data_IF_960629214692
#
_entry.id   IF_960629214692
#
_cell.length_a   1.000
_cell.length_b   1.000
_cell.length_c   1.000
_cell.angle_alpha   90.00
_cell.angle_beta   90.00
_cell.angle_gamma   90.00
#
_symmetry.space_group_name_H-M   'P 1'
#
loop_
_entity.id
_entity.type
_entity.pdbx_description
1 polymer ?
#
# COMPACT_ATOMS: atom_id res chain seq x y z
N UNK A 1 19.40 -26.17 -5.67
CA UNK A 1 18.09 -25.71 -5.73
C UNK A 1 17.62 -24.37 -6.56
N UNK A 2 17.10 -24.73 -7.52
CA UNK A 2 16.08 -23.63 -8.31
C UNK A 2 15.52 -22.64 -7.45
N UNK A 3 15.60 -21.24 -7.70
CA UNK A 3 14.79 -20.06 -7.22
C UNK A 3 13.99 -20.12 -7.96
N UNK A 4 12.49 -19.18 -7.34
CA UNK A 4 11.57 -19.36 -8.04
C UNK A 4 10.57 -17.97 -7.22
N UNK A 5 10.08 -17.07 -8.17
CA UNK A 5 9.23 -16.16 -7.80
C UNK A 5 8.10 -16.48 -7.50
N UNK A 6 7.21 -16.21 -6.96
CA UNK A 6 5.77 -15.63 -6.72
C UNK A 6 5.13 -14.94 -6.89
N UNK A 7 4.12 -14.36 -7.43
CA UNK A 7 3.24 -13.32 -7.29
C UNK A 7 1.80 -13.07 -6.67
N UNK A 8 1.53 -12.05 -5.70
CA UNK A 8 0.87 -12.10 -5.47
C UNK A 8 -0.70 -10.71 -5.76
N UNK A 9 -1.40 -10.33 -6.04
CA UNK A 9 -2.24 -9.09 -6.63
C UNK A 9 -3.25 -9.11 -4.72
N UNK A 10 -2.75 -8.28 -4.61
CA UNK A 10 -4.14 -7.49 -3.40
C UNK A 10 -4.58 -5.81 -3.74
N UNK A 11 -5.49 -5.37 -3.58
CA UNK A 11 -6.33 -4.10 -3.28
C UNK A 11 -6.70 -3.82 -2.21
N UNK A 12 -6.79 -2.69 -2.28
CA UNK A 12 -7.38 -1.66 -1.09
C UNK A 12 -7.82 -0.24 -1.97
N UNK A 13 -8.69 0.01 -0.67
CA UNK A 13 -9.65 1.40 -1.17
C UNK A 13 -9.15 2.82 0.23
N UNK A 14 -8.11 3.46 0.21
CA UNK A 14 -7.59 4.42 0.91
C UNK A 14 -7.93 6.01 0.19
N UNK A 15 -8.24 6.92 1.40
CA UNK A 15 -8.13 8.42 0.79
C UNK A 15 -7.00 9.09 1.50
N UNK A 16 -6.42 9.59 1.04
CA UNK A 16 -5.45 10.70 1.33
C UNK A 16 -5.35 12.10 0.93
N UNK A 17 -4.44 12.61 1.23
CA UNK A 17 -3.90 14.27 0.47
C UNK A 17 -2.45 14.59 0.65
N UNK A 18 -2.50 15.30 -0.60
CA UNK A 18 -1.01 15.57 -0.91
C UNK A 18 -1.06 17.67 -0.40
N UNK A 19 -0.26 17.73 0.52
CA UNK A 19 0.15 19.11 1.15
C UNK A 19 1.09 19.36 1.77
N UNK A 20 1.72 20.24 1.82
CA UNK A 20 3.19 20.91 2.33
C UNK A 20 2.80 22.25 3.44
N UNK A 21 2.36 21.66 4.49
CA UNK A 21 2.08 22.97 5.16
C UNK A 21 2.66 24.17 5.40
N UNK A 22 4.45 24.20 5.29
CA UNK A 22 5.21 24.99 5.23
C UNK A 22 4.84 26.32 3.85
N UNK A 23 4.10 25.82 2.63
CA UNK A 23 3.70 26.02 1.44
C UNK A 23 2.56 26.81 1.86
N UNK A 24 2.40 27.96 0.85
CA UNK A 24 1.05 28.50 0.29
C UNK A 24 0.19 27.61 -0.05
N UNK A 25 -0.95 28.11 -0.18
CA UNK A 25 -2.67 27.47 -0.52
C UNK A 25 -2.19 27.06 -2.15
N UNK A 26 -1.48 28.42 -2.84
CA UNK A 26 -1.45 28.53 -4.49
C UNK A 26 0.02 27.26 -4.63
N UNK A 27 0.63 27.63 -3.92
CA UNK A 27 1.68 26.83 -4.32
C UNK A 27 1.21 25.62 -4.06
N UNK A 28 0.60 24.40 -3.37
CA UNK A 28 -0.28 23.19 -2.60
C UNK A 28 -0.68 23.03 -4.36
N UNK A 29 -1.34 23.96 -4.66
CA UNK A 29 -2.24 23.59 -5.63
C UNK A 29 -1.90 23.47 -7.10
N UNK A 30 -0.54 24.47 -7.10
CA UNK A 30 0.04 24.74 -8.62
C UNK A 30 1.41 23.38 -8.64
N UNK A 31 1.55 22.73 -7.47
CA UNK A 31 2.09 20.93 -7.39
C UNK A 31 1.64 20.12 -7.40
N UNK A 32 0.86 20.27 -6.36
CA UNK A 32 -0.03 18.62 -6.63
C UNK A 32 -1.56 18.82 -7.32
N UNK A 33 -2.17 20.12 -7.36
CA UNK A 33 -3.20 19.74 -8.31
C UNK A 33 -4.47 19.56 -7.60
N UNK A 34 -5.08 18.47 -8.06
CA UNK A 34 -6.12 17.85 -7.62
C UNK A 34 -6.17 16.97 -6.28
N UNK A 35 -4.87 16.30 -6.14
CA UNK A 35 -4.32 15.58 -5.00
C UNK A 35 -4.32 16.67 -3.61
N UNK A 36 -4.54 17.81 -4.10
CA UNK A 36 -4.62 18.81 -2.61
C UNK A 36 -5.58 19.39 -1.87
N UNK A 37 -6.78 18.49 -2.66
CA UNK A 37 -8.05 18.66 -2.13
C UNK A 37 -8.28 18.47 -0.59
N UNK A 38 -8.63 20.00 0.13
CA UNK A 38 -8.73 19.40 1.44
C UNK A 38 -10.04 18.70 2.31
N UNK A 39 -10.39 17.98 1.66
CA UNK A 39 -11.41 17.11 1.79
C UNK A 39 -10.96 15.78 1.66
N UNK A 40 -10.14 15.78 1.33
CA UNK A 40 -9.43 14.67 0.78
C UNK A 40 -9.92 13.99 -0.82
N UNK A 41 -8.87 12.52 -1.70
CA UNK A 41 -9.55 11.98 -2.54
C UNK A 41 -9.67 10.19 -2.19
N UNK A 42 -10.03 9.78 -2.33
CA UNK A 42 -9.98 8.63 -2.58
C UNK A 42 -9.46 7.56 -3.98
N UNK A 43 -8.72 6.62 -3.62
CA UNK A 43 -8.04 5.60 -4.54
C UNK A 43 -8.26 4.12 -4.63
N UNK A 44 -8.43 3.63 -5.70
CA UNK A 44 -8.13 2.28 -5.88
C UNK A 44 -6.46 2.07 -6.14
N UNK A 45 -5.71 1.32 -4.59
CA UNK A 45 -4.91 0.66 -4.89
C UNK A 45 -4.63 -1.01 -4.97
N UNK A 46 -3.37 -0.83 -5.93
CA UNK A 46 -3.37 -2.69 -5.95
C UNK A 46 -2.14 -2.72 -5.89
N UNK A 47 -1.62 -3.56 -5.24
CA UNK A 47 -0.28 -4.26 -4.45
C UNK A 47 0.09 -5.48 -4.91
N UNK A 48 1.12 -5.61 -5.62
CA UNK A 48 1.77 -7.00 -6.18
C UNK A 48 2.55 -7.38 -5.03
N UNK A 49 2.49 -8.55 -4.29
CA UNK A 49 3.92 -8.91 -3.11
C UNK A 49 4.57 -10.02 -4.52
N UNK A 50 5.88 -9.94 -3.97
CA UNK A 50 6.62 -10.79 -5.17
C UNK A 50 7.28 -11.68 -3.20
N UNK A 51 7.22 -13.08 -3.80
CA UNK A 51 7.83 -13.58 -2.94
C UNK A 51 9.03 -14.31 -3.75
N UNK A 52 10.37 -14.35 -3.31
CA UNK A 52 11.59 -15.07 -3.97
C UNK A 52 12.14 -16.22 -3.02
N UNK A 53 11.87 -17.94 -3.71
CA UNK A 53 12.92 -18.73 -2.15
C UNK A 53 13.56 -19.61 -3.06
N UNK A 54 13.77 -20.49 -2.24
CA UNK A 54 14.22 -22.05 -3.21
C UNK A 54 12.74 -22.69 -2.52
N UNK A 55 12.50 -23.96 -3.67
CA UNK A 55 11.56 -25.06 -3.48
C UNK A 55 11.61 -25.87 -2.50
N UNK A 56 10.58 -25.96 -1.56
CA UNK A 56 10.20 -27.22 -1.06
C UNK A 56 10.54 -28.30 -1.53
N UNK A 57 11.53 -29.33 -1.27
CA UNK A 57 11.13 -30.47 -1.98
C UNK A 57 10.28 -30.96 -1.34
N UNK A 58 9.90 -31.31 -0.16
CA UNK A 58 8.59 -32.16 0.30
C UNK A 58 7.08 -31.55 -0.25
N UNK A 59 7.22 -29.96 -0.02
CA UNK A 59 6.05 -29.70 -0.48
C UNK A 59 5.47 -28.97 -1.99
N UNK A 60 6.93 -28.83 -2.35
CA UNK A 60 6.95 -27.83 -3.88
C UNK A 60 6.65 -26.50 -3.39
N UNK A 61 6.75 -25.88 -2.54
CA UNK A 61 5.99 -24.70 -2.52
C UNK A 61 7.40 -23.78 -2.42
N UNK A 62 7.38 -22.30 -2.51
CA UNK A 62 8.02 -21.61 -2.28
C UNK A 62 7.73 -21.01 -0.91
N UNK A 63 7.01 -20.93 -0.83
CA UNK A 63 6.16 -20.01 0.28
C UNK A 63 4.70 -20.80 0.14
N UNK A 64 4.23 -20.84 1.51
CA UNK A 64 2.32 -21.10 1.69
C UNK A 64 1.80 -20.08 1.65
N UNK A 65 0.92 -20.10 -0.06
CA UNK A 65 -0.04 -19.08 -0.61
C UNK A 65 -1.01 -19.05 0.50
N UNK A 66 -1.54 -19.70 1.28
CA UNK A 66 -2.68 -19.36 2.60
C UNK A 66 -1.92 -18.34 3.57
N UNK A 67 -0.68 -18.57 3.41
CA UNK A 67 0.13 -18.11 5.00
C UNK A 67 0.23 -16.46 4.12
N UNK A 68 0.66 -16.39 2.99
CA UNK A 68 1.06 -14.91 2.31
C UNK A 68 -0.40 -14.17 2.19
N UNK A 69 -1.53 -14.98 1.55
CA UNK A 69 -2.69 -14.14 2.00
C UNK A 69 -3.11 -13.17 3.28
N UNK A 70 -3.09 -14.10 4.39
CA UNK A 70 -3.16 -14.11 5.77
C UNK A 70 -2.15 -12.31 6.44
N UNK A 71 -1.04 -13.34 5.90
CA UNK A 71 0.08 -11.83 6.06
C UNK A 71 -0.32 -10.74 5.42
N UNK A 72 -0.65 -10.45 4.03
CA UNK A 72 -1.14 -9.54 3.09
C UNK A 72 -2.72 -8.79 3.63
N UNK A 73 -3.64 -9.69 3.88
CA UNK A 73 -4.68 -9.67 4.90
C UNK A 73 -4.32 -8.30 6.07
N UNK A 74 -3.37 -8.87 6.67
CA UNK A 74 -3.28 -8.25 8.52
C UNK A 74 -2.18 -7.37 8.23
N UNK A 75 -1.49 -7.09 7.63
CA UNK A 75 -0.11 -5.94 6.99
C UNK A 75 -0.39 -5.01 6.23
N UNK A 76 -1.42 -5.10 5.54
CA UNK A 76 -1.86 -4.16 4.23
C UNK A 76 -3.34 -4.00 4.17
N UNK A 77 -4.18 -4.99 3.92
CA UNK A 77 -5.05 -5.30 3.10
C UNK A 77 -5.95 -4.32 4.94
N UNK A 78 -6.15 -4.57 6.29
CA UNK A 78 -6.59 -4.41 7.42
C UNK A 78 -6.04 -3.06 8.13
N UNK A 79 -4.60 -3.12 7.74
CA UNK A 79 -4.23 -1.38 8.04
C UNK A 79 -4.51 -0.13 7.14
N UNK A 80 -4.60 -0.48 5.87
CA UNK A 80 -5.07 0.50 5.15
C UNK A 80 -6.36 0.81 4.46
N UNK A 81 -7.00 -0.38 4.06
CA UNK A 81 -8.29 -0.37 3.34
C UNK A 81 -9.17 0.07 4.25
N UNK A 82 -9.92 0.98 3.50
CA UNK A 82 -10.63 2.30 3.51
C UNK A 82 -10.49 3.00 5.16
N UNK A 83 -9.61 3.48 4.91
CA UNK A 83 -8.60 4.45 6.17
C UNK A 83 -8.14 5.99 5.25
N UNK A 84 -8.14 6.71 6.09
CA UNK A 84 -7.39 8.43 5.91
C UNK A 84 -6.46 7.91 5.96
N UNK A 85 -4.94 7.68 4.82
CA UNK A 85 -4.05 7.28 4.87
C UNK A 85 -3.13 8.67 5.68
N UNK A 86 -3.48 9.84 5.92
CA UNK A 86 -2.97 11.10 6.25
C UNK A 86 -3.34 10.96 7.70
N UNK A 87 -4.53 10.47 8.30
CA UNK A 87 -4.68 10.82 9.54
C UNK A 87 -4.92 9.39 10.42
N UNK A 88 -4.54 7.98 9.79
CA UNK A 88 -5.18 6.82 10.12
C UNK A 88 -4.12 5.55 10.23
N UNK A 89 -3.08 6.30 9.24
CA UNK A 89 -1.80 5.34 8.92
C UNK A 89 -0.54 6.41 9.76
N UNK A 90 -0.01 6.07 10.46
CA UNK A 90 0.80 6.58 11.24
C UNK A 90 2.15 6.58 10.40
N UNK A 91 2.75 5.77 9.43
CA UNK A 91 3.49 5.55 8.64
C UNK A 91 3.48 7.01 7.31
N UNK A 92 2.05 6.84 7.00
CA UNK A 92 1.73 8.24 6.19
C UNK A 92 1.54 9.59 6.82
N UNK A 93 1.54 9.76 7.88
CA UNK A 93 1.43 10.91 8.97
C UNK A 93 2.60 11.72 8.75
N UNK A 94 3.49 11.26 8.57
CA UNK A 94 5.02 12.23 8.21
C UNK A 94 4.73 12.82 7.28
N UNK A 95 4.11 12.19 5.98
CA UNK A 95 4.49 12.75 4.55
C UNK A 95 3.62 13.76 4.15
N UNK A 96 2.73 14.26 5.21
CA UNK A 96 2.19 15.55 4.69
C UNK A 96 3.09 17.17 4.44
#
# INVERSE_FOLDING_TARGET
MPRITGYRKAHFNAAHRLYKPEWSDEKNSEVFGKCNNPHFHGHNYEIIVAVTGEIDPDTGYVFDLGILKRLIRSEIEDAFDHKNLNIQVEEFKMLN
#
